data_IF_972536041009
#
_entry.id   IF_972536041009
#
_cell.length_a   1.000
_cell.length_b   1.000
_cell.length_c   1.000
_cell.angle_alpha   90.00
_cell.angle_beta   90.00
_cell.angle_gamma   90.00
#
_symmetry.space_group_name_H-M   'P 1'
#
loop_
_entity.id
_entity.type
_entity.pdbx_description
1 polymer ?
#
# COMPACT_ATOMS: atom_id res chain seq x y z
N UNK A 1 -5.11 11.52 0.89
CA UNK A 1 -5.01 11.77 -0.87
C UNK A 1 -4.74 10.18 -0.86
N UNK A 2 -4.96 10.00 -2.32
CA UNK A 2 -4.40 8.75 -2.57
C UNK A 2 -3.02 8.78 -3.45
N UNK A 3 -2.19 7.26 -2.94
CA UNK A 3 -0.79 7.17 -3.32
C UNK A 3 -0.72 6.59 -4.10
N UNK A 4 -0.43 7.17 -5.52
CA UNK A 4 0.01 6.43 -6.84
C UNK A 4 1.14 7.16 -7.64
N UNK A 5 1.96 5.87 -7.47
CA UNK A 5 3.59 6.61 -8.03
C UNK A 5 3.58 7.06 -9.47
N UNK A 6 2.81 5.82 -10.18
CA UNK A 6 2.55 5.99 -11.55
C UNK A 6 2.03 7.47 -12.18
N UNK A 7 1.74 8.13 -11.29
CA UNK A 7 1.23 9.65 -11.67
C UNK A 7 2.35 10.95 -11.86
N UNK A 8 3.76 10.32 -11.29
CA UNK A 8 4.97 11.71 -11.40
C UNK A 8 4.97 11.21 -12.45
N UNK A 9 5.25 12.67 -12.88
CA UNK A 9 5.70 12.71 -14.88
C UNK A 9 6.94 12.41 -14.59
N UNK A 10 7.25 11.61 -16.02
CA UNK A 10 8.82 11.05 -16.14
C UNK A 10 9.90 11.97 -16.11
N UNK A 11 11.27 11.66 -15.83
CA UNK A 11 12.43 12.19 -15.70
C UNK A 11 12.68 12.85 -17.32
N UNK A 12 13.09 13.93 -17.05
CA UNK A 12 13.93 14.83 -18.26
C UNK A 12 15.68 13.73 -18.83
N UNK A 13 15.63 13.44 -20.26
CA UNK A 13 16.96 13.34 -20.33
C UNK A 13 17.61 14.17 -20.25
N UNK A 14 19.32 13.95 -19.66
CA UNK A 14 20.15 14.54 -19.80
C UNK A 14 20.20 15.27 -21.16
N UNK A 15 20.44 16.81 -20.85
CA UNK A 15 21.14 17.65 -22.39
C UNK A 15 22.45 17.45 -22.71
N UNK A 16 22.32 17.31 -23.89
CA UNK A 16 23.85 16.63 -24.63
C UNK A 16 25.29 18.29 -24.96
N UNK A 17 25.92 18.20 -24.21
CA UNK A 17 26.77 19.43 -24.49
C UNK A 17 27.11 19.66 -25.71
N UNK A 18 27.62 20.99 -26.41
CA UNK A 18 27.92 21.27 -27.48
C UNK A 18 29.47 20.95 -27.68
N UNK A 19 29.19 19.84 -29.24
CA UNK A 19 30.16 19.59 -29.26
C UNK A 19 31.38 19.52 -29.71
N UNK A 20 32.71 19.62 -29.26
CA UNK A 20 33.63 21.00 -29.38
C UNK A 20 34.48 20.91 -30.66
N UNK A 21 34.29 19.45 -31.55
CA UNK A 21 34.87 19.40 -33.17
C UNK A 21 33.75 20.32 -33.93
N UNK A 22 32.25 19.81 -33.62
CA UNK A 22 31.54 20.46 -34.68
C UNK A 22 31.85 21.87 -34.56
N UNK A 23 31.70 22.63 -33.32
CA UNK A 23 32.41 24.11 -32.66
C UNK A 23 33.59 24.66 -33.44
N UNK A 24 34.69 23.89 -33.64
CA UNK A 24 35.97 23.95 -33.83
C UNK A 24 36.15 24.04 -35.69
N UNK A 25 35.06 22.96 -36.16
CA UNK A 25 34.84 23.18 -38.07
C UNK A 25 34.15 24.62 -38.17
N UNK A 26 33.26 24.43 -37.49
CA UNK A 26 32.50 26.32 -37.91
C UNK A 26 33.39 27.50 -37.66
N UNK A 27 34.46 27.42 -36.45
CA UNK A 27 35.45 28.31 -36.61
C UNK A 27 36.45 28.10 -37.73
N UNK A 28 36.66 27.51 -38.21
CA UNK A 28 37.46 27.29 -39.19
C UNK A 28 36.71 27.52 -40.57
N UNK A 29 35.40 27.30 -40.72
CA UNK A 29 34.76 27.53 -41.89
C UNK A 29 34.43 29.55 -41.64
N UNK A 30 34.40 30.07 -40.34
CA UNK A 30 34.13 31.25 -40.48
C UNK A 30 35.48 32.14 -40.40
N UNK A 31 36.39 31.62 -40.24
CA UNK A 31 37.91 32.48 -40.99
C UNK A 31 38.36 32.56 -42.32
N UNK A 32 37.43 31.04 -42.79
CA UNK A 32 37.47 30.86 -44.11
C UNK A 32 36.76 32.30 -44.80
N UNK A 33 35.41 32.22 -44.59
CA UNK A 33 34.68 33.35 -45.10
C UNK A 33 35.10 34.77 -44.88
N UNK A 34 35.49 35.05 -43.49
CA UNK A 34 35.77 36.31 -43.27
C UNK A 34 36.88 37.29 -43.71
N UNK A 35 37.85 36.02 -44.60
CA UNK A 35 39.14 36.53 -45.24
C UNK A 35 38.79 36.72 -46.77
N UNK A 36 38.12 35.81 -47.05
CA UNK A 36 37.19 35.79 -48.24
C UNK A 36 36.34 37.53 -48.56
N UNK A 37 35.65 37.52 -47.87
CA UNK A 37 34.56 38.63 -47.15
C UNK A 37 35.89 40.05 -47.61
N UNK A 38 36.72 39.90 -46.34
CA UNK A 38 37.72 41.07 -45.97
C UNK A 38 38.58 41.35 -47.45
N UNK A 39 39.09 40.41 -48.03
CA UNK A 39 39.97 40.61 -49.23
C UNK A 39 38.92 40.74 -50.58
N UNK A 40 37.44 40.45 -50.33
CA UNK A 40 36.52 40.91 -51.62
C UNK A 40 36.08 41.89 -51.56
N UNK A 41 35.65 42.87 -50.31
CA UNK A 41 35.48 44.21 -49.97
C UNK A 41 36.01 45.38 -49.28
N UNK A 42 37.34 44.77 -49.07
CA UNK A 42 38.41 45.64 -48.53
C UNK A 42 39.80 45.98 -49.04
N UNK A 43 40.14 44.93 -50.41
CA UNK A 43 41.27 45.00 -50.93
C UNK A 43 41.12 46.75 -52.01
N UNK A 44 41.57 47.77 -51.82
CA UNK A 44 41.81 48.47 -52.75
C UNK A 44 42.84 47.93 -53.31
N UNK A 45 42.84 48.73 -55.20
CA UNK A 45 43.94 48.18 -55.40
C UNK A 45 45.46 48.67 -55.10
N UNK A 46 46.51 48.07 -54.86
CA UNK A 46 48.00 48.83 -54.35
C UNK A 46 48.04 48.81 -52.86
N UNK A 47 47.01 48.58 -52.02
CA UNK A 47 47.53 48.89 -50.41
C UNK A 47 48.44 47.26 -49.88
N UNK A 48 49.28 47.40 -49.83
CA UNK A 48 50.20 46.35 -48.44
C UNK A 48 49.20 45.70 -47.53
N UNK A 49 49.54 44.45 -47.30
CA UNK A 49 48.47 43.51 -45.85
C UNK A 49 48.81 44.20 -45.25
N UNK A 50 48.37 45.43 -44.65
CA UNK A 50 48.49 46.23 -43.52
C UNK A 50 47.64 45.48 -42.33
N UNK A 51 48.44 45.91 -41.01
CA UNK A 51 47.97 44.81 -39.77
C UNK A 51 46.20 44.58 -39.95
N UNK A 52 45.71 46.07 -40.28
CA UNK A 52 44.38 46.47 -40.16
C UNK A 52 43.59 45.68 -40.92
N UNK A 53 43.77 45.29 -41.72
CA UNK A 53 43.29 44.19 -42.38
C UNK A 53 43.25 42.53 -42.43
N UNK A 54 44.57 42.35 -41.25
CA UNK A 54 44.37 40.97 -40.76
C UNK A 54 43.93 41.25 -39.41
N UNK A 55 43.86 42.06 -38.93
CA UNK A 55 42.11 42.13 -37.52
C UNK A 55 41.01 42.38 -37.77
N UNK A 56 40.81 43.28 -38.77
CA UNK A 56 39.44 42.39 -39.91
C UNK A 56 39.14 41.78 -40.02
N UNK A 57 39.94 40.78 -40.60
CA UNK A 57 39.91 39.46 -41.36
C UNK A 57 39.68 37.84 -39.99
N UNK A 58 40.73 38.36 -39.20
CA UNK A 58 40.66 37.38 -38.03
C UNK A 58 39.69 37.34 -36.57
N UNK A 59 39.78 38.86 -36.18
CA UNK A 59 39.56 39.12 -35.34
C UNK A 59 37.61 39.52 -34.94
N UNK A 60 37.17 39.75 -36.42
CA UNK A 60 35.79 39.77 -36.52
C UNK A 60 35.20 38.63 -36.41
N UNK A 61 35.62 37.54 -37.26
CA UNK A 61 34.85 36.42 -37.07
C UNK A 61 35.17 36.19 -36.02
N UNK A 62 36.03 35.91 -35.43
CA UNK A 62 36.21 35.42 -34.13
C UNK A 62 35.28 35.55 -32.82
N UNK A 63 35.23 37.27 -33.12
CA UNK A 63 34.00 37.67 -32.06
C UNK A 63 32.91 37.33 -31.84
N UNK A 64 32.27 36.93 -33.37
CA UNK A 64 31.18 36.56 -33.92
C UNK A 64 30.83 34.96 -33.54
N UNK A 65 31.91 34.11 -34.00
CA UNK A 65 32.20 32.43 -33.84
C UNK A 65 31.59 32.51 -31.80
N UNK A 66 32.76 33.63 -31.19
CA UNK A 66 32.58 33.48 -29.96
C UNK A 66 31.36 34.18 -29.01
N UNK A 67 30.67 34.98 -29.58
CA UNK A 67 29.29 35.07 -29.00
C UNK A 67 28.38 33.95 -29.68
N UNK A 68 28.45 33.59 -30.58
CA UNK A 68 27.11 32.43 -30.83
C UNK A 68 27.77 31.35 -30.23
N UNK A 69 28.93 30.77 -29.64
CA UNK A 69 29.14 29.72 -29.19
C UNK A 69 29.14 30.46 -27.59
N UNK A 70 28.98 31.49 -26.78
CA UNK A 70 28.53 31.64 -25.60
C UNK A 70 26.78 31.53 -25.33
N UNK A 71 26.44 31.76 -26.61
CA UNK A 71 24.99 31.59 -26.86
C UNK A 71 24.49 30.35 -26.91
N UNK A 72 24.74 29.66 -27.50
CA UNK A 72 24.91 27.88 -27.26
C UNK A 72 25.25 27.45 -26.08
N UNK A 73 25.93 27.98 -25.53
CA UNK A 73 26.72 27.70 -24.33
C UNK A 73 25.80 28.03 -23.05
N UNK A 74 24.99 29.17 -22.99
CA UNK A 74 24.25 29.44 -22.11
C UNK A 74 22.95 28.80 -22.12
N UNK A 75 22.57 28.60 -23.86
CA UNK A 75 21.02 27.58 -23.54
C UNK A 75 21.72 26.18 -23.18
N UNK A 76 22.97 25.09 -23.32
CA UNK A 76 23.27 24.58 -22.79
C UNK A 76 23.29 24.29 -21.53
N UNK A 77 23.86 25.35 -20.60
CA UNK A 77 23.74 25.28 -19.50
C UNK A 77 22.66 25.54 -18.44
N UNK A 78 21.39 26.61 -18.99
CA UNK A 78 20.27 26.77 -18.74
C UNK A 78 19.82 25.40 -18.70
N UNK A 79 20.14 24.55 -20.13
CA UNK A 79 19.04 23.65 -20.42
C UNK A 79 19.35 22.15 -18.85
N UNK A 80 20.70 22.31 -18.85
CA UNK A 80 21.47 21.49 -18.13
C UNK A 80 20.53 21.61 -16.63
N UNK A 81 20.69 22.39 -16.40
CA UNK A 81 19.97 22.94 -14.91
C UNK A 81 18.65 22.85 -14.49
N UNK A 82 18.03 23.49 -15.92
CA UNK A 82 16.40 22.78 -15.66
C UNK A 82 16.45 21.36 -15.22
N UNK A 83 17.13 20.75 -16.46
CA UNK A 83 16.48 19.04 -16.50
C UNK A 83 17.33 18.05 -14.87
N UNK A 84 18.18 19.24 -14.10
CA UNK A 84 18.98 18.70 -13.27
C UNK A 84 17.71 19.17 -12.28
N UNK A 85 17.42 20.21 -12.14
CA UNK A 85 16.37 20.58 -11.35
C UNK A 85 15.32 20.04 -11.11
N UNK A 86 14.30 19.78 -12.81
CA UNK A 86 13.25 18.71 -12.66
C UNK A 86 13.47 17.20 -11.85
N UNK A 87 14.57 16.71 -12.52
CA UNK A 87 15.26 15.64 -12.06
C UNK A 87 15.15 15.68 -10.65
N UNK A 88 15.47 16.37 -9.85
CA UNK A 88 15.58 16.84 -7.97
C UNK A 88 14.31 16.73 -7.88
N UNK A 89 13.44 18.01 -8.19
CA UNK A 89 12.04 17.96 -7.71
C UNK A 89 11.20 16.56 -8.30
N UNK A 90 11.46 15.30 -9.18
CA UNK A 90 11.07 14.32 -9.37
C UNK A 90 11.40 13.81 -8.06
N UNK A 91 12.51 13.23 -7.85
CA UNK A 91 13.26 12.33 -7.14
C UNK A 91 12.67 12.83 -5.30
N UNK A 92 12.59 13.80 -5.12
CA UNK A 92 12.01 14.40 -4.06
C UNK A 92 10.51 14.01 -3.80
N UNK A 93 9.40 14.43 -4.80
CA UNK A 93 8.47 14.47 -4.71
C UNK A 93 8.26 12.63 -4.62
N UNK A 94 8.95 12.27 -5.40
CA UNK A 94 8.63 10.47 -5.10
C UNK A 94 8.92 9.98 -3.70
N UNK A 95 10.03 10.34 -2.97
CA UNK A 95 10.42 9.75 -1.76
C UNK A 95 9.38 10.61 -0.94
N UNK A 96 8.95 11.75 -1.19
CA UNK A 96 8.00 12.00 0.00
C UNK A 96 6.72 11.39 -0.04
N UNK A 97 6.19 10.80 -0.92
CA UNK A 97 4.96 10.11 -1.23
C UNK A 97 5.03 8.61 -0.80
N UNK A 98 6.60 8.30 -0.88
CA UNK A 98 6.90 7.44 -0.34
C UNK A 98 7.12 6.98 1.35
N UNK A 99 7.76 7.92 1.50
CA UNK A 99 7.43 8.06 3.04
C UNK A 99 5.86 8.30 3.78
N UNK A 100 5.06 8.59 2.82
CA UNK A 100 4.18 8.92 3.12
C UNK A 100 3.10 7.84 3.12
N UNK A 101 3.38 7.23 2.24
CA UNK A 101 3.18 5.90 1.93
C UNK A 101 3.12 4.53 2.87
N UNK A 102 4.77 4.91 3.30
CA UNK A 102 5.40 4.23 4.39
C UNK A 102 4.79 4.02 5.97
N UNK A 103 3.93 5.09 6.24
CA UNK A 103 3.31 5.25 7.32
C UNK A 103 2.61 3.94 7.71
N UNK A 104 2.82 3.04 9.05
CA UNK A 104 1.95 2.12 9.20
C UNK A 104 0.87 2.08 10.47
N UNK A 105 -0.03 1.74 10.54
CA UNK A 105 -0.86 1.22 11.56
C UNK A 105 -0.01 0.72 12.75
N UNK A 106 -0.63 0.76 13.71
CA UNK A 106 -0.22 -0.17 14.75
C UNK A 106 -1.14 -0.94 15.51
N UNK A 107 -1.22 -2.27 15.55
CA UNK A 107 -2.02 -2.97 15.62
C UNK A 107 -2.08 -3.04 17.68
N UNK A 108 -3.22 -2.62 17.79
CA UNK A 108 -3.49 -2.84 19.37
C UNK A 108 -3.92 -4.10 20.46
N UNK A 109 -4.60 -4.32 19.75
CA UNK A 109 -5.54 -5.71 20.21
C UNK A 109 -6.24 -6.21 18.83
N UNK A 110 -6.41 -7.57 19.19
CA UNK A 110 -7.24 -8.13 17.87
C UNK A 110 -8.02 -9.54 18.56
N UNK A 111 -9.18 -9.78 17.92
CA UNK A 111 -9.99 -10.83 18.48
C UNK A 111 -10.69 -11.66 17.38
N UNK A 112 -10.82 -12.76 17.15
CA UNK A 112 -11.41 -13.61 16.10
C UNK A 112 -12.05 -14.76 16.38
N UNK A 113 -13.12 -15.14 15.85
CA UNK A 113 -13.85 -16.19 16.09
C UNK A 113 -14.37 -16.86 14.99
N UNK A 114 -14.30 -18.23 14.50
CA UNK A 114 -14.37 -18.73 13.02
C UNK A 114 -14.96 -20.21 13.47
N UNK A 115 -15.64 -21.21 12.93
CA UNK A 115 -15.91 -22.20 12.90
C UNK A 115 -14.55 -23.36 13.61
N UNK A 116 -13.08 -23.08 13.50
CA UNK A 116 -12.04 -23.43 13.90
C UNK A 116 -11.78 -22.70 15.09
N UNK A 117 -12.35 -21.82 15.88
CA UNK A 117 -12.18 -21.35 17.04
C UNK A 117 -11.47 -20.23 17.13
N UNK A 118 -11.06 -19.98 18.31
CA UNK A 118 -10.67 -18.20 18.30
C UNK A 118 -9.30 -17.50 18.74
N UNK A 119 -8.66 -18.89 18.51
CA UNK A 119 -7.11 -18.86 18.83
C UNK A 119 -6.08 -19.74 18.08
N UNK A 120 -4.84 -19.22 17.52
CA UNK A 120 -4.24 -19.87 16.87
C UNK A 120 -4.03 -20.56 15.49
N UNK A 121 -5.33 -19.83 14.94
CA UNK A 121 -5.18 -19.81 13.51
C UNK A 121 -3.68 -19.95 12.16
N UNK A 122 -3.04 -19.13 12.77
CA UNK A 122 -1.76 -18.82 12.33
C UNK A 122 -1.19 -20.39 11.92
N UNK A 123 -0.64 -20.92 13.30
CA UNK A 123 -0.14 -22.20 14.09
C UNK A 123 -1.05 -23.30 13.39
N UNK A 124 -1.88 -23.20 13.40
CA UNK A 124 -2.86 -24.70 12.80
C UNK A 124 -2.97 -24.70 11.23
N UNK A 125 -2.85 -23.58 10.57
CA UNK A 125 -2.27 -23.68 9.38
C UNK A 125 -1.37 -23.84 8.52
N UNK A 126 -0.07 -23.28 9.29
CA UNK A 126 1.11 -23.75 9.03
C UNK A 126 1.46 -25.24 9.29
N UNK A 127 0.53 -25.62 10.29
CA UNK A 127 1.39 -27.06 10.57
C UNK A 127 0.10 -28.47 9.73
N UNK A 128 -0.90 -27.44 8.82
CA UNK A 128 -1.61 -28.19 7.81
C UNK A 128 -2.64 -29.00 8.62
N UNK A 129 -3.10 -28.25 10.04
CA UNK A 129 -4.13 -28.99 10.52
C UNK A 129 -4.98 -28.58 11.04
N UNK A 130 -5.65 -27.58 10.00
CA UNK A 130 -6.83 -27.18 9.63
C UNK A 130 -7.07 -27.16 8.02
N UNK A 131 -8.47 -28.19 7.69
CA UNK A 131 -9.07 -27.99 6.58
C UNK A 131 -10.40 -28.06 6.61
N UNK A 132 -11.56 -27.25 5.55
CA UNK A 132 -12.72 -27.39 5.22
C UNK A 132 -13.47 -28.72 5.18
N UNK A 133 -14.01 -28.97 6.42
CA UNK A 133 -14.91 -30.23 6.34
C UNK A 133 -16.02 -30.38 5.53
N UNK A 134 -16.59 -31.15 5.08
CA UNK A 134 -17.99 -31.68 4.69
C UNK A 134 -19.05 -31.64 5.83
N UNK A 135 -19.80 -30.97 6.71
CA UNK A 135 -20.57 -30.87 7.99
C UNK A 135 -21.95 -30.72 7.24
N UNK A 136 -22.84 -31.27 8.31
CA UNK A 136 -24.31 -31.03 8.03
C UNK A 136 -24.95 -29.94 7.96
N UNK A 137 -24.95 -29.06 7.43
CA UNK A 137 -26.15 -27.45 7.27
C UNK A 137 -27.37 -27.51 8.54
N UNK A 138 -26.73 -26.78 9.10
CA UNK A 138 -28.40 -26.59 10.45
C UNK A 138 -29.52 -26.50 9.61
N UNK A 139 -29.81 -25.78 8.45
CA UNK A 139 -31.03 -26.12 7.30
C UNK A 139 -30.80 -26.59 6.46
N UNK A 140 -29.58 -27.62 6.16
CA UNK A 140 -29.87 -28.75 5.39
C UNK A 140 -29.94 -30.26 5.38
N UNK A 141 -30.01 -30.90 4.40
CA UNK A 141 -29.92 -32.28 4.29
C UNK A 141 -29.01 -32.80 4.00
N UNK A 142 -28.08 -32.53 2.99
CA UNK A 142 -26.78 -32.85 2.06
C UNK A 142 -25.75 -31.80 2.75
N UNK A 143 -24.68 -32.84 3.31
CA UNK A 143 -23.28 -32.31 4.06
C UNK A 143 -22.82 -31.77 2.85
N UNK A 144 -22.45 -30.10 3.15
CA UNK A 144 -21.76 -29.50 2.25
C UNK A 144 -20.10 -28.76 2.90
N UNK A 145 -19.12 -28.76 1.96
CA UNK A 145 -17.65 -28.22 2.76
C UNK A 145 -18.71 -26.73 3.07
N UNK A 146 -18.08 -26.92 4.44
CA UNK A 146 -18.58 -25.65 4.93
C UNK A 146 -18.19 -25.34 6.66
N UNK A 147 -17.53 -24.29 7.06
CA UNK A 147 -17.23 -24.06 8.50
C UNK A 147 -18.32 -22.83 9.32
N UNK A 148 -19.12 -23.03 10.52
CA UNK A 148 -19.67 -22.36 10.89
C UNK A 148 -19.52 -21.70 12.44
N UNK A 149 -19.53 -20.56 12.98
CA UNK A 149 -19.45 -20.20 13.93
C UNK A 149 -20.49 -21.51 15.15
N UNK A 150 -19.76 -21.76 16.01
CA UNK A 150 -20.85 -23.08 17.05
C UNK A 150 -21.89 -21.99 17.15
N UNK A 151 -22.66 -23.28 17.36
CA UNK A 151 -24.24 -21.96 17.38
C UNK A 151 -24.03 -22.77 18.49
N UNK A 152 -24.85 -22.43 19.84
CA UNK A 152 -25.29 -22.96 20.82
C UNK A 152 -26.87 -23.16 20.50
N UNK A 153 -27.46 -24.23 20.73
CA UNK A 153 -29.00 -24.20 20.85
C UNK A 153 -30.15 -23.16 21.29
N UNK A 154 -29.56 -22.11 21.86
CA UNK A 154 -29.76 -21.01 22.60
C UNK A 154 -30.33 -20.28 21.96
N UNK A 155 -29.48 -19.85 20.78
CA UNK A 155 -29.38 -18.58 19.48
C UNK A 155 -30.47 -18.92 18.05
N UNK A 156 -32.09 -18.77 19.23
CA UNK A 156 -32.91 -18.74 18.12
C UNK A 156 -33.58 -17.82 17.13
N UNK A 157 -32.18 -16.87 17.12
CA UNK A 157 -32.48 -15.01 16.23
C UNK A 157 -30.95 -14.83 15.84
N UNK A 158 -30.93 -14.42 14.46
CA UNK A 158 -29.89 -13.49 13.77
C UNK A 158 -29.34 -12.10 14.91
N UNK A 159 -30.16 -11.88 15.53
CA UNK A 159 -29.83 -11.11 16.67
C UNK A 159 -29.50 -11.85 17.85
N UNK A 160 -29.62 -12.95 18.21
CA UNK A 160 -29.13 -13.91 19.24
C UNK A 160 -27.74 -13.84 18.65
N UNK A 161 -27.29 -14.55 17.95
CA UNK A 161 -26.24 -14.59 17.41
C UNK A 161 -25.04 -13.46 17.10
N UNK A 162 -25.41 -12.48 16.20
CA UNK A 162 -24.76 -11.29 16.40
C UNK A 162 -24.15 -10.84 17.85
N UNK A 163 -25.45 -10.81 18.75
CA UNK A 163 -25.32 -10.73 19.95
C UNK A 163 -23.93 -11.63 21.02
N UNK A 164 -24.07 -12.59 20.59
CA UNK A 164 -23.10 -13.52 21.28
C UNK A 164 -21.73 -13.29 20.71
N UNK A 165 -21.70 -13.58 19.23
CA UNK A 165 -19.96 -12.87 18.16
C UNK A 165 -20.09 -11.23 19.18
N UNK A 166 -20.37 -10.59 19.44
CA UNK A 166 -20.35 -9.46 19.46
C UNK A 166 -19.29 -9.14 21.24
N UNK A 167 -20.34 -10.04 22.06
CA UNK A 167 -20.25 -10.16 23.36
C UNK A 167 -18.89 -10.80 22.90
N UNK A 168 -18.72 -11.96 22.53
CA UNK A 168 -17.23 -12.48 22.46
C UNK A 168 -16.19 -11.75 21.85
N UNK A 169 -15.69 -11.22 20.93
CA UNK A 169 -15.89 -9.69 20.51
C UNK A 169 -14.99 -8.92 21.55
N UNK A 170 -15.79 -7.77 22.18
CA UNK A 170 -15.65 -7.51 23.26
C UNK A 170 -15.22 -8.12 24.43
N UNK A 171 -15.21 -8.93 24.79
CA UNK A 171 -14.76 -9.58 26.06
C UNK A 171 -13.05 -10.26 25.88
N UNK A 172 -13.00 -10.52 24.47
CA UNK A 172 -11.48 -10.71 24.18
C UNK A 172 -10.27 -9.54 23.30
N UNK A 173 -11.30 -8.84 23.25
CA UNK A 173 -10.55 -7.41 22.70
C UNK A 173 -9.95 -6.78 23.85
N UNK A 174 -8.56 -6.54 24.18
CA UNK A 174 -8.34 -5.29 25.01
C UNK A 174 -8.18 -4.38 24.30
N UNK A 175 -8.96 -3.82 25.07
CA UNK A 175 -8.97 -1.77 24.97
C UNK A 175 -8.88 -0.86 25.85
N UNK A 176 -7.94 0.42 25.48
CA UNK A 176 -7.52 1.15 26.30
C UNK A 176 -8.61 1.99 27.22
N UNK A 177 -7.90 2.38 28.06
CA UNK A 177 -9.34 3.21 28.94
C UNK A 177 -9.96 4.23 28.36
N UNK A 178 -10.94 4.56 28.66
CA UNK A 178 -11.97 5.29 28.43
C UNK A 178 -11.66 6.95 28.47
N UNK A 179 -10.46 7.05 29.12
CA UNK A 179 -9.65 8.33 28.84
C UNK A 179 -9.10 8.48 27.44
N UNK A 180 -8.71 7.63 27.29
CA UNK A 180 -7.10 7.55 26.45
C UNK A 180 -8.50 7.69 25.07
N UNK A 181 -9.05 7.25 24.62
CA UNK A 181 -10.57 7.19 23.43
C UNK A 181 -10.70 9.06 23.48
N UNK A 182 -11.41 9.21 24.70
CA UNK A 182 -11.16 10.78 25.23
C UNK A 182 -10.32 11.88 24.91
N UNK A 183 -9.35 11.87 24.92
CA UNK A 183 -7.64 12.46 24.82
C UNK A 183 -7.59 12.47 22.99
N UNK A 184 -7.58 11.13 22.02
CA UNK A 184 -6.88 10.71 20.85
C UNK A 184 -8.13 10.38 19.96
N UNK A 185 -9.30 10.63 20.38
CA UNK A 185 -10.61 10.56 19.63
C UNK A 185 -10.65 8.83 19.17
N UNK A 186 -11.77 8.20 18.78
CA UNK A 186 -11.57 6.74 18.13
C UNK A 186 -13.03 6.88 17.49
N UNK A 187 -13.23 6.08 16.13
CA UNK A 187 -13.66 5.72 15.19
C UNK A 187 -14.04 4.37 15.19
N UNK A 188 -14.97 3.83 14.77
CA UNK A 188 -16.08 2.67 14.71
C UNK A 188 -16.29 2.09 13.43
N UNK A 189 -16.05 1.37 12.76
CA UNK A 189 -16.01 0.89 11.33
C UNK A 189 -16.59 -0.44 11.59
N UNK A 190 -18.15 -0.36 10.85
CA UNK A 190 -18.87 -1.47 10.84
C UNK A 190 -18.84 -2.13 9.31
N UNK A 191 -18.48 -3.98 9.33
CA UNK A 191 -18.24 -4.08 7.92
C UNK A 191 -18.97 -5.64 8.23
N UNK A 192 -20.74 -5.70 8.32
CA UNK A 192 -21.33 -6.71 8.74
C UNK A 192 -21.86 -7.27 7.73
N UNK A 193 -22.09 -8.62 7.09
CA UNK A 193 -22.81 -9.55 6.69
C UNK A 193 -23.54 -10.58 7.21
N UNK A 194 -24.96 -10.31 7.38
CA UNK A 194 -26.28 -11.16 8.04
C UNK A 194 -27.16 -10.90 7.33
N UNK A 195 -28.14 -11.00 7.57
CA UNK A 195 -29.88 -11.30 7.92
C UNK A 195 -30.64 -10.08 8.16
N UNK A 196 -29.48 -9.05 9.24
CA UNK A 196 -30.25 -8.13 10.35
C UNK A 196 -30.08 -6.90 8.82
N UNK A 197 -30.51 -5.73 9.00
CA UNK A 197 -30.57 -4.48 8.44
C UNK A 197 -29.94 -3.92 9.31
N UNK A 198 -29.34 -2.62 9.04
CA UNK A 198 -28.95 -1.57 9.46
C UNK A 198 -29.17 -1.43 11.03
N UNK A 199 -30.39 -1.32 10.80
CA UNK A 199 -30.69 -0.66 12.71
C UNK A 199 -30.73 -1.18 13.41
N UNK A 200 -30.64 -2.86 13.26
CA UNK A 200 -30.65 -4.26 14.03
C UNK A 200 -29.38 -4.08 14.37
N UNK A 201 -28.73 -3.82 13.49
CA UNK A 201 -26.98 -4.30 13.99
C UNK A 201 -26.52 -3.16 15.08
N UNK A 202 -26.94 -1.68 14.59
CA UNK A 202 -26.82 -0.57 15.46
C UNK A 202 -27.35 -0.93 16.66
N UNK A 203 -28.40 -1.71 17.40
CA UNK A 203 -28.99 -1.53 18.21
C UNK A 203 -28.44 -2.41 19.12
N UNK A 204 -28.06 -3.73 18.07
CA UNK A 204 -27.01 -4.56 18.81
C UNK A 204 -25.75 -4.48 19.07
N UNK A 205 -25.14 -3.19 18.41
CA UNK A 205 -23.99 -2.12 18.91
C UNK A 205 -23.85 -1.75 20.14
N UNK A 206 -24.81 -0.70 20.06
CA UNK A 206 -25.29 0.32 21.08
C UNK A 206 -25.40 -0.84 22.70
N UNK A 207 -25.82 -1.92 22.25
CA UNK A 207 -26.52 -2.72 23.87
C UNK A 207 -25.08 -3.27 23.86
N UNK A 208 -24.22 -3.60 23.55
CA UNK A 208 -22.71 -4.25 23.86
C UNK A 208 -21.37 -3.64 23.92
N UNK A 209 -21.34 -2.81 22.76
CA UNK A 209 -19.94 -1.82 22.84
C UNK A 209 -19.94 -0.57 23.75
N UNK A 210 -21.32 0.25 23.14
CA UNK A 210 -21.37 1.71 23.49
C UNK A 210 -20.56 1.83 24.96
N UNK A 211 -21.31 1.29 26.42
CA UNK A 211 -20.73 1.21 27.51
C UNK A 211 -19.09 1.43 27.82
N UNK A 212 -18.48 0.55 26.79
CA UNK A 212 -16.61 0.74 26.69
C UNK A 212 -16.14 1.88 25.80
N UNK A 213 -17.01 2.54 25.21
CA UNK A 213 -16.59 3.51 24.14
C UNK A 213 -16.98 4.75 24.77
N UNK A 214 -15.92 6.39 24.25
CA UNK A 214 -16.94 7.09 24.75
C UNK A 214 -18.32 7.45 24.07
N UNK A 215 -18.88 8.55 24.68
CA UNK A 215 -20.32 8.69 24.55
C UNK A 215 -20.70 9.41 22.85
N UNK A 216 -19.08 10.00 22.58
CA UNK A 216 -19.87 10.85 21.02
C UNK A 216 -19.11 10.16 20.22
N UNK A 217 -18.69 8.44 20.05
CA UNK A 217 -18.12 7.82 19.16
C UNK A 217 -18.84 7.61 18.27
N UNK A 218 -18.30 7.88 17.14
CA UNK A 218 -18.62 8.50 15.90
C UNK A 218 -18.43 6.65 14.62
N UNK A 219 -19.94 5.93 14.80
CA UNK A 219 -19.58 4.44 14.09
C UNK A 219 -20.43 4.61 12.58
N UNK A 220 -19.81 4.48 11.60
CA UNK A 220 -19.95 4.42 10.62
C UNK A 220 -19.47 2.62 9.73
N UNK A 221 -20.70 2.55 9.17
CA UNK A 221 -20.56 1.14 8.05
C UNK A 221 -19.98 1.55 7.04
N UNK A 222 -19.14 0.04 6.71
CA UNK A 222 -18.07 0.52 5.73
C UNK A 222 -18.41 0.15 3.94
N UNK A 223 -18.36 0.78 3.09
CA UNK A 223 -18.92 0.75 1.89
C UNK A 223 -18.56 -0.92 1.67
N UNK A 224 -19.57 -1.23 0.60
CA UNK A 224 -19.54 -2.32 -0.64
C UNK A 224 -18.32 -2.31 -1.01
N UNK A 225 -17.60 -3.40 -0.80
CA UNK A 225 -16.41 -3.45 -1.44
C UNK A 225 -14.92 -3.23 -1.34
N UNK A 226 -15.08 -1.96 -0.22
CA UNK A 226 -14.13 -1.32 0.42
C UNK A 226 -12.97 -2.23 1.12
N UNK A 227 -13.98 -3.36 2.21
CA UNK A 227 -13.39 -4.04 3.10
C UNK A 227 -12.05 -3.48 3.50
N UNK A 228 -10.89 -4.32 3.43
CA UNK A 228 -9.19 -3.61 3.98
C UNK A 228 -8.80 -2.58 3.21
N UNK A 229 -9.33 -2.04 2.22
CA UNK A 229 -9.05 -0.59 1.87
C UNK A 229 -9.47 0.41 2.79
N UNK A 230 -10.23 0.12 3.76
CA UNK A 230 -10.55 1.16 4.36
C UNK A 230 -8.92 1.71 5.01
N UNK A 231 -8.11 0.67 5.47
CA UNK A 231 -6.96 1.23 6.16
C UNK A 231 -6.31 1.77 5.15
N UNK A 232 -6.31 1.60 3.63
CA UNK A 232 -5.49 3.53 2.74
C UNK A 232 -6.49 4.68 2.74
N UNK A 233 -7.59 4.60 2.71
CA UNK A 233 -8.36 5.75 3.16
C UNK A 233 -8.21 6.34 4.83
N UNK A 234 -8.07 5.34 5.75
CA UNK A 234 -7.92 5.59 6.96
C UNK A 234 -6.20 6.15 7.02
N UNK A 235 -5.22 5.81 6.39
CA UNK A 235 -4.00 6.45 6.08
C UNK A 235 -4.10 7.70 5.30
N UNK A 236 -4.68 8.11 4.50
CA UNK A 236 -4.77 8.90 3.53
C UNK A 236 -4.98 10.56 4.63
N UNK A 237 -5.31 10.72 5.79
CA UNK A 237 -5.13 11.84 6.95
C UNK A 237 -4.22 11.85 7.88
N UNK A 238 -3.20 12.64 7.94
CA UNK A 238 -2.52 12.74 8.45
C UNK A 238 -3.08 12.95 10.01
N UNK A 239 -4.47 13.51 10.47
CA UNK A 239 -5.05 13.70 11.55
C UNK A 239 -5.36 12.39 12.08
N UNK A 240 -5.32 11.21 11.27
CA UNK A 240 -5.73 9.27 11.91
C UNK A 240 -4.60 9.23 12.47
N UNK A 241 -3.25 9.95 12.60
CA UNK A 241 -2.00 9.15 12.93
C UNK A 241 -1.88 9.73 14.47
N UNK A 242 -2.81 10.49 15.28
CA UNK A 242 -3.29 10.41 16.75
C UNK A 242 -4.46 10.06 16.94
N UNK A 243 -5.08 9.29 16.13
CA UNK A 243 -6.37 8.56 16.49
C UNK A 243 -6.43 6.96 16.84
N UNK A 244 -7.74 6.40 17.45
CA UNK A 244 -7.95 5.05 17.08
C UNK A 244 -8.60 4.61 15.92
N UNK A 245 -8.79 3.97 15.42
CA UNK A 245 -9.80 2.77 14.74
C UNK A 245 -10.07 1.72 15.20
N UNK A 246 -11.33 1.57 15.61
CA UNK A 246 -12.00 0.03 15.77
C UNK A 246 -12.42 -0.51 14.78
N UNK A 247 -12.23 -1.68 14.00
CA UNK A 247 -12.72 -2.45 12.62
C UNK A 247 -13.60 -3.65 13.35
N UNK A 248 -14.91 -3.83 13.12
CA UNK A 248 -15.60 -5.23 13.12
C UNK A 248 -16.16 -5.71 12.24
N UNK A 249 -15.42 -6.69 11.62
CA UNK A 249 -16.02 -7.37 10.58
C UNK A 249 -16.37 -8.70 10.58
N UNK A 250 -17.52 -8.64 10.03
CA UNK A 250 -18.91 -9.98 10.87
C UNK A 250 -19.20 -10.53 9.83
N UNK A 251 -19.62 -12.15 8.93
CA UNK A 251 -19.68 -12.65 8.06
C UNK A 251 -20.60 -13.62 8.80
N UNK A 252 -21.70 -13.71 8.62
CA UNK A 252 -22.42 -14.57 9.13
C UNK A 252 -23.57 -15.50 8.26
N UNK A 253 -23.81 -16.95 8.16
CA UNK A 253 -24.86 -16.97 7.02
C UNK A 253 -26.10 -17.96 7.49
N UNK A 254 -27.22 -17.84 7.30
CA UNK A 254 -28.63 -18.09 7.71
C UNK A 254 -28.84 -19.62 6.78
N UNK A 255 -28.14 -19.87 5.72
CA UNK A 255 -28.13 -20.65 4.77
C UNK A 255 -26.55 -21.05 4.40
N UNK A 256 -25.84 -22.16 4.85
CA UNK A 256 -24.58 -22.78 4.23
C UNK A 256 -24.07 -22.59 3.48
N UNK A 257 -23.26 -21.93 2.38
CA UNK A 257 -23.15 -22.49 1.53
C UNK A 257 -21.61 -23.12 0.63
N UNK A 258 -21.79 -24.11 -0.26
CA UNK A 258 -20.70 -24.91 -0.60
C UNK A 258 -19.49 -23.93 -0.18
N UNK A 259 -17.83 -24.31 0.23
CA UNK A 259 -17.00 -23.73 0.38
C UNK A 259 -16.94 -22.48 1.35
N UNK A 260 -18.38 -21.96 1.93
CA UNK A 260 -18.53 -21.06 2.92
C UNK A 260 -17.64 -20.91 4.51
N UNK A 261 -17.40 -19.59 5.09
CA UNK A 261 -17.08 -19.83 6.25
C UNK A 261 -17.94 -18.65 6.77
N UNK A 262 -18.42 -18.78 8.02
CA UNK A 262 -18.64 -17.58 9.03
C UNK A 262 -17.29 -17.03 9.67
N UNK A 263 -16.94 -16.37 9.60
CA UNK A 263 -15.77 -15.54 10.65
C UNK A 263 -16.44 -14.26 11.41
N UNK A 264 -15.57 -13.89 12.31
CA UNK A 264 -16.37 -12.31 13.49
C UNK A 264 -14.47 -11.89 13.37
N UNK A 265 -14.15 -10.81 13.21
CA UNK A 265 -12.74 -10.16 13.76
C UNK A 265 -13.17 -8.45 14.49
N UNK A 266 -12.85 -8.44 15.47
CA UNK A 266 -12.64 -7.13 15.71
C UNK A 266 -10.94 -6.52 16.23
N UNK A 267 -10.69 -5.43 15.28
CA UNK A 267 -9.38 -4.69 15.32
C UNK A 267 -9.57 -3.45 16.03
N UNK A 268 -8.60 -3.38 16.73
CA UNK A 268 -7.85 -1.74 17.46
C UNK A 268 -6.90 -1.12 16.74
N UNK A 269 -6.85 -0.32 15.88
CA UNK A 269 -5.52 0.15 15.27
C UNK A 269 -5.26 1.48 16.04
N UNK A 270 -4.30 1.56 16.12
CA UNK A 270 -3.88 3.04 16.46
C UNK A 270 -2.88 3.93 15.48
N UNK A 271 -2.74 4.97 15.33
CA UNK A 271 -2.14 6.29 14.43
C UNK A 271 -0.45 5.70 14.92
N UNK A 272 0.50 6.05 14.24
CA UNK A 272 1.86 6.38 14.66
C UNK A 272 2.28 6.64 15.92
N UNK A 273 1.73 8.15 15.66
CA UNK A 273 2.15 9.00 16.82
C UNK A 273 1.29 9.23 17.63
N UNK A 274 0.88 8.03 18.44
CA UNK A 274 -0.03 7.72 19.47
C UNK A 274 0.75 6.96 20.38
N UNK A 275 1.20 7.63 21.69
CA UNK A 275 2.42 7.29 22.78
C UNK A 275 1.63 6.06 23.06
N UNK A 276 2.87 4.69 22.98
CA UNK A 276 2.46 3.09 22.83
C UNK A 276 3.59 3.03 23.97
N UNK A 277 3.09 2.21 24.80
CA UNK A 277 4.46 1.56 26.19
C UNK A 277 5.48 1.11 25.51
N UNK A 278 6.19 1.65 25.50
CA UNK A 278 7.86 1.14 25.07
C UNK A 278 8.61 -0.21 25.34
N UNK A 279 7.68 -1.14 26.04
CA UNK A 279 7.96 -2.30 26.81
C UNK A 279 7.00 -3.59 25.59
N UNK A 280 6.08 -2.52 24.98
CA UNK A 280 5.51 -3.56 24.36
C UNK A 280 5.96 -4.23 22.59
N UNK A 281 5.41 -5.33 22.51
CA UNK A 281 6.06 -5.77 20.81
C UNK A 281 4.94 -5.68 20.10
N UNK A 282 5.54 -4.30 19.44
CA UNK A 282 4.45 -3.74 18.26
C UNK A 282 4.74 -4.60 16.89
N UNK A 283 2.95 -4.41 16.34
CA UNK A 283 2.39 -4.70 15.15
C UNK A 283 2.50 -4.12 14.41
N UNK A 284 2.94 -3.85 12.93
CA UNK A 284 2.63 -2.81 12.59
C UNK A 284 2.19 -3.88 10.76
N UNK A 285 1.10 -3.09 10.69
CA UNK A 285 0.04 -3.26 9.39
C UNK A 285 0.22 -1.73 8.23
N UNK A 286 0.98 -2.32 7.06
CA UNK A 286 1.25 -1.09 6.12
C UNK A 286 0.24 -1.13 5.12
N UNK A 287 -0.15 0.12 4.79
CA UNK A 287 -1.25 0.58 3.51
C UNK A 287 -0.95 -0.62 2.71
N UNK A 288 -2.34 -0.62 1.93
CA UNK A 288 -2.87 -1.69 1.37
C UNK A 288 -2.94 -1.24 -0.14
N UNK A 289 -2.24 -1.92 -1.02
CA UNK A 289 -2.11 -1.54 -2.62
C UNK A 289 -3.57 -1.98 -3.33
N UNK A 290 -4.14 -2.10 -3.96
CA UNK A 290 -5.15 -2.41 -4.77
C UNK A 290 -4.58 -2.14 -6.45
N UNK A 291 -4.86 -3.01 -7.07
CA UNK A 291 -4.56 -2.55 -8.35
C UNK A 291 -4.55 -4.48 -9.46
N UNK A 292 -3.57 -3.70 -10.06
CA UNK A 292 -2.81 -4.83 -11.11
C UNK A 292 -1.46 -5.44 -10.64
N UNK A 293 -1.43 -7.11 -10.67
CA UNK A 293 -0.87 -7.97 -9.69
C UNK A 293 0.42 -7.42 -9.34
N UNK A 294 1.24 -6.80 -10.88
CA UNK A 294 2.58 -6.70 -10.56
C UNK A 294 3.02 -5.22 -9.71
N UNK A 295 2.31 -4.42 -9.89
CA UNK A 295 2.60 -2.85 -9.16
C UNK A 295 2.16 -3.18 -8.38
N UNK A 296 0.55 -3.60 -7.65
CA UNK A 296 0.30 -3.44 -6.24
C UNK A 296 1.04 -4.64 -5.29
N UNK A 297 1.87 -5.42 -5.42
CA UNK A 297 2.60 -6.17 -5.08
C UNK A 297 4.02 -5.32 -4.82
N UNK A 298 4.71 -4.32 -5.76
CA UNK A 298 5.76 -3.98 -6.04
C UNK A 298 5.51 -3.06 -4.81
N UNK A 299 4.86 -2.14 -5.13
CA UNK A 299 3.90 -1.11 -3.98
C UNK A 299 4.18 -2.03 -2.67
N UNK A 300 3.40 -2.70 -2.47
CA UNK A 300 2.70 -2.89 -1.23
C UNK A 300 4.15 -3.40 0.00
N UNK A 301 5.21 -4.34 -0.78
CA UNK A 301 6.59 -4.54 -0.47
C UNK A 301 7.34 -2.78 -0.07
N UNK A 302 7.27 -2.10 -0.96
CA UNK A 302 7.54 -0.97 -0.43
C UNK A 302 7.42 -0.12 0.37
N UNK A 303 5.88 -0.02 0.30
CA UNK A 303 5.20 0.41 1.49
C UNK A 303 5.27 -0.27 2.95
N UNK A 304 5.74 -1.14 2.76
CA UNK A 304 6.20 -2.64 4.15
C UNK A 304 7.51 -2.00 4.71
N UNK A 305 8.76 -1.07 4.24
CA UNK A 305 9.82 -0.94 4.36
C UNK A 305 10.43 -2.27 4.55
N UNK A 306 10.73 -3.45 3.53
CA UNK A 306 11.33 -4.86 3.55
C UNK A 306 11.68 -4.87 2.35
N UNK A 307 12.64 -5.59 1.80
CA UNK A 307 13.39 -6.37 0.63
C UNK A 307 12.18 -7.72 0.44
N UNK A 308 11.87 -7.74 -0.78
CA UNK A 308 10.65 -8.90 -1.62
C UNK A 308 11.64 -10.38 -0.88
N UNK A 309 12.88 -10.33 -0.81
CA UNK A 309 13.35 -11.80 -0.38
C UNK A 309 13.14 -11.67 1.35
N UNK A 310 13.02 -10.76 2.32
CA UNK A 310 12.36 -10.84 3.66
C UNK A 310 11.03 -11.12 3.87
N UNK A 311 9.96 -11.58 3.15
CA UNK A 311 8.95 -12.04 3.32
C UNK A 311 9.07 -13.61 3.77
N UNK A 312 8.39 -13.72 5.10
CA UNK A 312 8.42 -15.24 5.11
C UNK A 312 6.99 -16.42 4.29
N UNK A 313 6.05 -15.55 4.43
CA UNK A 313 5.03 -16.05 4.35
C UNK A 313 4.25 -15.44 3.37
N UNK A 314 3.15 -15.69 2.46
CA UNK A 314 2.13 -15.19 1.43
C UNK A 314 0.62 -15.90 2.32
N UNK A 315 -0.17 -15.32 2.86
CA UNK A 315 -1.62 -15.65 3.47
C UNK A 315 -2.48 -15.09 2.37
N UNK A 316 -3.44 -15.95 1.80
CA UNK A 316 -3.89 -16.00 0.53
C UNK A 316 -5.57 -16.09 1.20
N UNK A 317 -6.42 -15.10 0.77
CA UNK A 317 -8.22 -15.64 0.70
C UNK A 317 -8.25 -14.95 -0.54
N UNK A 318 -8.52 -16.26 -2.03
CA UNK A 318 -8.85 -16.47 -3.03
C UNK A 318 -10.55 -16.00 -2.85
N UNK A 319 -10.52 -14.89 -3.95
CA UNK A 319 -12.32 -14.88 -4.22
C UNK A 319 -12.56 -15.74 -5.38
N UNK A 320 -13.63 -15.80 -6.41
CA UNK A 320 -13.76 -16.44 -7.32
C UNK A 320 -12.62 -16.49 -8.73
N UNK A 321 -11.67 -15.62 -8.54
CA UNK A 321 -10.75 -15.58 -9.49
C UNK A 321 -9.42 -16.38 -10.00
N UNK A 322 -8.82 -17.25 -10.54
CA UNK A 322 -7.15 -17.46 -10.28
C UNK A 322 -6.50 -16.98 -10.45
N UNK A 323 -6.12 -16.05 -9.14
CA UNK A 323 -4.76 -14.95 -9.68
C UNK A 323 -3.66 -15.29 -8.93
N UNK A 324 -3.70 -16.42 -7.87
CA UNK A 324 -2.20 -16.35 -7.63
C UNK A 324 -1.51 -17.48 -8.25
N UNK A 325 -2.06 -17.95 -9.31
CA UNK A 325 -0.46 -18.23 -10.28
C UNK A 325 0.34 -16.98 -10.44
N UNK A 326 -0.12 -15.88 -11.32
CA UNK A 326 0.19 -14.95 -11.98
C UNK A 326 1.01 -13.91 -10.32
N UNK A 327 0.18 -13.99 -8.97
CA UNK A 327 0.58 -13.53 -8.62
C UNK A 327 2.41 -14.35 -7.44
N UNK A 328 2.08 -15.23 -8.05
CA UNK A 328 3.27 -16.26 -7.80
C UNK A 328 4.65 -15.86 -8.22
N UNK A 329 4.16 -15.90 -9.78
CA UNK A 329 5.10 -15.62 -11.03
C UNK A 329 5.60 -14.31 -10.03
N UNK A 330 4.50 -13.38 -10.45
CA UNK A 330 5.15 -11.50 -10.25
C UNK A 330 5.99 -11.79 -8.73
N UNK A 331 5.58 -12.41 -7.92
CA UNK A 331 6.33 -12.08 -6.77
C UNK A 331 7.88 -13.12 -7.25
N UNK A 332 8.22 -14.00 -7.65
CA UNK A 332 9.21 -14.80 -7.98
C UNK A 332 10.29 -13.93 -8.31
N UNK A 333 9.34 -12.96 -9.88
CA UNK A 333 10.16 -12.17 -10.42
C UNK A 333 10.90 -11.25 -9.62
N UNK A 334 9.80 -10.87 -7.97
CA UNK A 334 10.72 -9.66 -7.69
C UNK A 334 11.83 -10.03 -6.65
N UNK A 335 11.72 -11.02 -6.18
CA UNK A 335 12.47 -11.48 -5.22
C UNK A 335 13.28 -13.21 -5.47
N UNK A 336 13.29 -13.34 -6.39
CA UNK A 336 14.05 -14.42 -6.85
C UNK A 336 13.91 -16.01 -6.08
N UNK A 337 12.83 -16.10 -5.22
CA UNK A 337 12.70 -17.00 -4.48
C UNK A 337 10.89 -17.03 -4.23
N UNK A 338 10.53 -18.23 -4.12
CA UNK A 338 9.04 -18.17 -3.38
C UNK A 338 8.85 -18.54 -2.39
N UNK A 339 8.10 -17.38 -1.23
CA UNK A 339 7.65 -18.07 0.17
C UNK A 339 6.96 -19.09 0.27
N UNK A 340 6.72 -19.36 1.45
CA UNK A 340 5.82 -20.17 1.60
C UNK A 340 3.61 -19.66 1.63
N UNK A 341 3.06 -19.87 0.87
CA UNK A 341 1.97 -19.82 0.38
C UNK A 341 0.68 -20.76 1.32
N UNK A 342 0.22 -19.70 2.63
CA UNK A 342 -1.24 -20.06 3.23
C UNK A 342 -2.76 -19.44 2.59
N UNK A 343 -3.34 -20.80 2.17
CA UNK A 343 -4.46 -20.48 1.65
C UNK A 343 -5.54 -20.69 2.82
N UNK A 344 -5.73 -19.86 2.59
CA UNK A 344 -6.98 -19.29 3.88
C UNK A 344 -8.56 -20.20 3.75
N UNK A 345 -8.92 -20.06 2.70
CA UNK A 345 -9.96 -20.66 2.06
C UNK A 345 -9.92 -22.40 2.14
N UNK A 346 -8.64 -22.94 1.66
CA UNK A 346 -8.41 -24.26 2.14
C UNK A 346 -9.09 -24.35 3.06
N UNK A 347 -8.45 -23.62 4.58
CA UNK A 347 -8.43 -24.18 5.65
C UNK A 347 -9.52 -23.91 6.39
N UNK A 348 -10.69 -22.78 6.17
CA UNK A 348 -11.33 -22.69 6.77
C UNK A 348 -12.81 -22.34 5.94
N UNK A 349 -12.66 -22.44 4.49
CA UNK A 349 -13.93 -21.47 3.72
C UNK A 349 -13.47 -20.26 2.99
N UNK A 350 -14.56 -19.95 2.51
CA UNK A 350 -14.82 -18.50 1.99
C UNK A 350 -15.50 -17.89 2.87
N UNK A 351 -15.28 -16.64 3.51
CA UNK A 351 -15.61 -15.61 5.16
C UNK A 351 -16.29 -14.42 4.01
N UNK A 352 -16.51 -14.52 2.82
CA UNK A 352 -17.10 -13.06 2.17
C UNK A 352 -16.51 -11.69 2.42
N UNK A 353 -17.23 -10.76 2.98
CA UNK A 353 -16.98 -9.72 3.55
C UNK A 353 -15.63 -9.48 4.47
N UNK A 354 -16.23 -10.51 5.47
CA UNK A 354 -14.81 -10.80 5.97
C UNK A 354 -13.61 -11.85 6.06
N UNK A 355 -13.12 -11.92 4.37
CA UNK A 355 -11.85 -12.55 4.46
C UNK A 355 -10.69 -11.77 4.40
N UNK A 356 -10.83 -10.67 3.85
CA UNK A 356 -9.70 -9.76 3.94
C UNK A 356 -9.34 -9.35 5.19
N UNK A 357 -9.99 -9.30 6.22
CA UNK A 357 -9.67 -9.00 7.68
C UNK A 357 -9.20 -10.32 8.27
N UNK A 358 -9.91 -11.49 7.79
CA UNK A 358 -9.69 -12.78 8.66
C UNK A 358 -8.21 -13.08 8.51
N UNK A 359 -7.54 -12.74 6.69
CA UNK A 359 -6.49 -12.98 6.46
C UNK A 359 -5.34 -12.21 7.28
N UNK A 360 -5.60 -10.81 7.18
CA UNK A 360 -5.01 -10.07 8.25
C UNK A 360 -4.88 -10.17 9.29
N UNK A 361 -5.62 -10.68 10.02
CA UNK A 361 -5.72 -10.85 11.53
C UNK A 361 -4.76 -12.62 11.37
N UNK A 362 -4.82 -13.27 10.45
CA UNK A 362 -4.00 -14.43 10.60
C UNK A 362 -2.44 -14.14 10.59
N UNK A 363 -2.06 -13.49 9.53
CA UNK A 363 -1.09 -12.83 9.35
C UNK A 363 -0.28 -12.46 10.03
N UNK A 364 -1.03 -11.16 11.03
CA UNK A 364 -0.80 -10.67 12.34
C UNK A 364 -0.63 -11.44 13.17
N UNK A 365 -0.86 -12.96 13.24
CA UNK A 365 -0.48 -14.01 14.49
C UNK A 365 0.47 -14.70 14.07
N UNK A 366 1.19 -14.65 12.99
CA UNK A 366 1.85 -15.47 12.06
C UNK A 366 2.78 -14.04 12.80
N UNK A 367 2.99 -13.10 12.46
CA UNK A 367 4.28 -11.97 12.52
C UNK A 367 4.36 -11.67 13.65
N UNK A 368 3.41 -12.04 14.99
CA UNK A 368 3.79 -11.68 15.92
C UNK A 368 4.83 -13.37 16.63
N UNK A 369 4.54 -14.97 16.20
CA UNK A 369 4.98 -15.39 16.21
C UNK A 369 7.22 -15.81 15.50
N UNK A 370 6.79 -15.23 14.40
CA UNK A 370 7.83 -15.62 13.39
C UNK A 370 8.87 -14.56 13.84
N UNK A 371 8.71 -13.25 13.79
CA UNK A 371 8.96 -11.72 14.04
C UNK A 371 9.66 -11.32 12.48
N UNK A 372 9.01 -12.55 11.46
CA UNK A 372 9.55 -11.92 9.86
C UNK A 372 8.17 -11.34 9.29
N UNK A 373 8.67 -10.39 8.43
CA UNK A 373 7.50 -9.81 7.30
C UNK A 373 6.47 -10.50 6.91
N UNK A 374 5.38 -10.59 7.05
CA UNK A 374 4.18 -11.37 6.31
C UNK A 374 3.29 -10.81 4.81
N UNK A 375 3.07 -11.06 4.25
CA UNK A 375 2.67 -10.54 2.97
C UNK A 375 1.02 -11.30 3.20
N UNK A 376 0.14 -10.34 3.12
CA UNK A 376 -1.31 -10.16 3.05
C UNK A 376 -1.94 -10.19 1.28
N UNK A 377 -2.90 -11.16 0.92
CA UNK A 377 -3.08 -11.25 -0.39
C UNK A 377 -4.72 -11.42 -0.14
N UNK A 378 -5.40 -10.60 -0.57
CA UNK A 378 -6.69 -10.57 -0.88
C UNK A 378 -7.25 -10.50 -2.22
N UNK A 379 -8.04 -11.40 -2.76
CA UNK A 379 -9.34 -10.81 -3.97
C UNK A 379 -10.66 -10.94 -3.81
N UNK A 380 -11.07 -10.10 -4.22
CA UNK A 380 -12.85 -10.04 -4.04
C UNK A 380 -13.35 -8.79 -5.42
N UNK A 381 -13.60 -8.96 -6.56
CA UNK A 381 -13.52 -8.28 -7.38
C UNK A 381 -11.79 -7.59 -8.17
N UNK A 382 -11.40 -7.10 -7.37
CA UNK A 382 -9.76 -6.68 -7.42
C UNK A 382 -8.42 -7.27 -6.64
N UNK A 383 -7.65 -7.12 -6.74
CA UNK A 383 -6.46 -7.90 -6.05
C UNK A 383 -5.78 -6.52 -5.26
N UNK A 384 -5.48 -6.89 -3.68
CA UNK A 384 -5.06 -6.21 -2.77
C UNK A 384 -3.89 -7.11 -1.90
N UNK A 385 -2.78 -6.14 -1.70
CA UNK A 385 -1.64 -6.56 -1.42
C UNK A 385 -1.38 -5.84 0.07
N UNK A 386 -1.20 -6.30 1.21
CA UNK A 386 -0.26 -5.40 2.15
C UNK A 386 0.35 -6.06 3.24
N UNK A 387 1.30 -5.22 3.66
CA UNK A 387 2.95 -5.92 4.90
C UNK A 387 2.22 -5.84 5.57
N UNK A 388 2.46 -7.08 6.90
CA UNK A 388 2.05 -6.93 8.07
C UNK A 388 3.85 -7.78 8.78
N UNK A 389 3.96 -6.51 9.64
CA UNK A 389 5.90 -6.64 10.52
C UNK A 389 5.30 -6.57 12.03
N UNK A 390 5.75 -7.60 12.63
CA UNK A 390 6.30 -7.08 14.25
C UNK A 390 7.75 -6.70 14.77
N UNK A 391 7.97 -6.07 15.48
CA UNK A 391 8.90 -5.60 15.95
C UNK A 391 9.61 -6.56 16.67
N UNK A 392 10.45 -6.62 16.45
CA UNK A 392 11.94 -7.60 17.47
C UNK A 392 12.06 -7.02 18.66
N UNK A 393 11.58 -7.62 19.77
CA UNK A 393 12.59 -6.77 21.04
C UNK A 393 13.53 -6.02 21.28
N UNK A 394 14.12 -4.68 21.61
CA UNK A 394 14.87 -4.64 21.63
C UNK A 394 15.46 -5.03 22.65
#
# INVERSE_FOLDING_TARGET
>A
MPVVLSLIPAKKEASKPPGLLAWGLLFLLALSIGFILTAFFFSPEGRERNLWFWLQAVLLPTVIWLLLFCVRFLFYDHSVKYTTSWNKHHDNRRNELIEFAQRPLIVVSQSIMTGAGCFGHATAITNNLLKIASTKPVNGEIPIPHSSIKKDNSFDSAIAMLSHVFTHLKNDLKLPEQGEFKKNGVRVKLDIDCELNQQEILKVWETIWKACLPEEVNVEFVAKQEGVMLLDEWLDDLRNDYGYLLVISVQLHEQAQKNSAEAAIAMLFSGINLNQPDDKLMTYVHRPVQGDITSSLNDAVLWGKNEATEVEGIWSSEGEQAYLPDMLIAFNQMAGTTPDIYRINAALGYAGIAAGWLTLTIAIEQSKISKRPQLVSYSDHRNVFMMVKSSSRV
#
